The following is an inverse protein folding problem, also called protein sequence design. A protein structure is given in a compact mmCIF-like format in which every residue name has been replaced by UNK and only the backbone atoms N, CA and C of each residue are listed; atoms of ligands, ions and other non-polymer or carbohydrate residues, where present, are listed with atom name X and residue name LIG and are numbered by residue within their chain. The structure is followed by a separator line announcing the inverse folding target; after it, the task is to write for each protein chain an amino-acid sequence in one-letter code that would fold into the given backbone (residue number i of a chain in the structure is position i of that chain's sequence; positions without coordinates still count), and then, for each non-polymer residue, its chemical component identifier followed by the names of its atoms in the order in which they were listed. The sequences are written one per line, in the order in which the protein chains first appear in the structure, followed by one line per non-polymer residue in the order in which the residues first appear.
data_IF_330135257884
#
_entry.id   IF_330135257884
#
_cell.length_a   1.000
_cell.length_b   1.000
_cell.length_c   1.000
_cell.angle_alpha   90.00
_cell.angle_beta   90.00
_cell.angle_gamma   90.00
#
_symmetry.space_group_name_H-M   'P 1'
#
loop_
_entity.id
_entity.type
_entity.pdbx_description
1 polymer ?
#
# COMPACT_ATOMS: atom_id res chain seq x y z
N UNK A 1 30.74 -3.94 26.37
CA UNK A 1 30.23 -3.49 25.55
C UNK A 1 28.24 -3.43 25.54
N UNK A 2 27.78 -2.52 26.16
CA UNK A 2 26.21 -2.46 25.89
C UNK A 2 25.93 -2.45 24.69
N UNK A 3 25.32 -3.61 23.97
CA UNK A 3 24.51 -3.17 23.45
C UNK A 3 23.52 -2.26 23.30
N UNK A 4 23.15 -1.10 22.53
CA UNK A 4 22.25 -0.09 22.43
C UNK A 4 21.34 -1.17 21.43
N UNK A 5 20.29 -2.05 22.62
CA UNK A 5 18.72 -2.11 21.72
C UNK A 5 18.13 -1.45 21.02
N UNK A 6 18.75 -1.38 20.00
CA UNK A 6 18.28 -0.81 18.40
C UNK A 6 16.86 -1.30 18.38
N UNK A 7 15.64 -0.63 18.37
CA UNK A 7 14.55 -0.98 18.16
C UNK A 7 14.44 -0.80 16.85
N UNK A 8 13.53 -1.50 16.13
CA UNK A 8 13.56 -1.47 14.84
C UNK A 8 12.08 -1.63 14.56
N UNK A 9 11.61 -0.97 13.71
CA UNK A 9 10.45 -0.77 12.89
C UNK A 9 10.13 -1.98 11.99
N UNK A 10 9.37 -2.79 12.13
CA UNK A 10 9.33 -3.79 11.27
C UNK A 10 8.81 -3.52 10.08
N UNK A 11 7.99 -2.09 9.93
CA UNK A 11 7.47 -1.71 8.67
C UNK A 11 8.74 -1.37 7.40
N UNK A 12 10.12 -0.73 8.31
CA UNK A 12 11.26 0.01 7.84
C UNK A 12 12.19 -1.26 7.18
N UNK A 13 12.41 -2.69 8.09
CA UNK A 13 12.59 -3.91 7.39
C UNK A 13 11.81 -4.13 6.31
N UNK A 14 10.45 -4.15 6.22
CA UNK A 14 9.58 -4.27 4.66
C UNK A 14 9.91 -3.62 3.91
N UNK A 15 10.27 -2.34 3.79
CA UNK A 15 11.08 -1.21 2.92
C UNK A 15 12.13 -1.34 2.32
N UNK A 16 13.24 -1.97 3.27
CA UNK A 16 14.30 -2.64 2.93
C UNK A 16 14.37 -3.83 1.92
N UNK A 17 13.19 -4.47 2.40
CA UNK A 17 13.25 -5.96 1.67
C UNK A 17 12.65 -6.05 0.46
N UNK A 18 11.59 -4.43 0.17
CA UNK A 18 11.04 -4.19 -1.09
C UNK A 18 12.27 -3.80 -1.87
N UNK A 19 13.00 -2.96 -1.35
CA UNK A 19 14.52 -1.84 -2.49
C UNK A 19 14.80 -1.54 -0.88
N UNK A 20 16.23 -1.89 -1.35
CA UNK A 20 17.24 -1.06 -0.08
C UNK A 20 17.33 0.22 -0.34
N UNK A 21 17.36 0.94 -1.36
CA UNK A 21 17.12 2.24 -1.89
C UNK A 21 16.18 2.66 -1.52
N UNK A 22 14.48 2.03 -1.36
CA UNK A 22 13.24 2.99 -0.64
C UNK A 22 14.15 3.31 0.65
N UNK A 23 14.61 2.56 1.25
CA UNK A 23 14.89 2.68 2.92
C UNK A 23 15.90 3.55 3.31
N UNK A 24 17.25 3.47 2.45
CA UNK A 24 17.96 5.02 2.15
C UNK A 24 17.42 5.98 2.23
N UNK A 25 16.29 6.02 0.89
CA UNK A 25 15.89 7.15 1.17
C UNK A 25 15.00 7.91 1.94
N UNK A 26 14.16 6.95 2.48
CA UNK A 26 13.18 7.40 3.82
C UNK A 26 13.37 7.08 4.81
N UNK A 27 14.57 6.84 5.50
CA UNK A 27 15.17 6.44 6.80
C UNK A 27 16.51 6.93 6.88
N UNK A 28 17.47 6.74 6.19
CA UNK A 28 18.79 7.18 6.51
C UNK A 28 18.82 8.46 5.80
N UNK A 29 18.61 9.14 4.51
CA UNK A 29 19.18 10.01 3.94
C UNK A 29 18.61 11.37 4.61
N UNK A 30 18.04 11.28 5.81
CA UNK A 30 17.36 12.00 6.48
C UNK A 30 18.13 13.14 7.30
N UNK A 31 19.73 12.53 6.88
CA UNK A 31 20.91 13.40 8.02
C UNK A 31 21.84 14.44 6.98
N UNK A 32 21.47 14.37 5.98
CA UNK A 32 22.22 15.26 5.00
C UNK A 32 21.37 16.90 5.22
N UNK A 33 22.69 17.73 4.97
CA UNK A 33 22.14 19.20 5.40
C UNK A 33 20.90 19.97 4.75
N UNK A 34 19.79 20.49 5.39
CA UNK A 34 18.58 20.99 5.13
C UNK A 34 18.53 21.68 4.12
N UNK A 35 19.59 22.18 3.54
CA UNK A 35 19.90 22.85 2.05
C UNK A 35 18.73 21.80 0.61
N UNK A 36 19.43 20.47 0.83
CA UNK A 36 19.12 18.77 -0.04
C UNK A 36 17.74 18.43 0.22
N UNK A 37 16.51 19.37 1.02
CA UNK A 37 15.69 18.40 0.83
C UNK A 37 14.92 17.98 -0.24
N UNK A 38 15.52 16.49 -0.81
CA UNK A 38 14.76 16.69 -2.48
C UNK A 38 13.19 16.08 -1.48
N UNK A 39 12.53 16.35 -1.80
CA UNK A 39 10.91 16.21 -1.22
C UNK A 39 10.02 14.87 -2.51
N UNK A 40 10.68 14.05 -1.54
CA UNK A 40 10.45 12.57 -1.86
C UNK A 40 8.64 12.66 -0.86
N UNK A 41 7.50 12.68 -2.19
CA UNK A 41 6.25 12.07 -1.68
C UNK A 41 6.37 11.51 -0.61
N UNK A 42 5.50 11.72 0.53
CA UNK A 42 5.25 11.05 1.82
C UNK A 42 4.61 9.57 1.13
N UNK A 43 3.94 9.60 0.51
CA UNK A 43 3.10 8.57 0.07
C UNK A 43 2.52 8.54 -2.12
N UNK A 44 2.39 7.66 -2.47
CA UNK A 44 1.72 7.43 -3.62
C UNK A 44 0.27 7.20 -3.43
N UNK A 45 -0.37 7.50 -4.79
CA UNK A 45 -2.02 7.22 -4.91
C UNK A 45 -2.12 5.72 -4.39
N UNK A 46 -1.71 5.21 -4.47
CA UNK A 46 -1.60 3.29 -4.09
C UNK A 46 -1.76 3.53 -2.32
N UNK A 47 -1.14 4.53 -1.87
CA UNK A 47 -1.48 4.02 -0.32
C UNK A 47 -2.72 5.12 0.29
N UNK A 48 -3.37 5.98 -0.75
CA UNK A 48 -4.18 6.79 -0.04
C UNK A 48 -5.99 5.64 0.06
N UNK A 49 -5.81 4.39 -0.61
CA UNK A 49 -6.92 3.43 0.26
C UNK A 49 -6.64 2.98 1.38
N UNK A 50 -5.54 2.60 2.04
CA UNK A 50 -5.11 2.22 3.52
C UNK A 50 -5.60 3.38 4.25
N UNK A 51 -5.29 4.59 4.24
CA UNK A 51 -5.37 5.94 4.58
C UNK A 51 -6.81 6.15 4.95
N UNK A 52 -7.51 5.92 4.13
CA UNK A 52 -9.05 6.07 3.99
C UNK A 52 -9.93 5.28 4.65
N UNK A 53 -9.23 3.95 4.64
CA UNK A 53 -9.65 2.66 5.57
C UNK A 53 -9.47 2.82 6.69
N UNK A 54 -8.17 3.51 7.22
CA UNK A 54 -7.71 3.40 8.21
C UNK A 54 -8.28 4.24 9.32
N UNK A 55 -8.91 5.40 8.63
CA UNK A 55 -9.22 6.38 9.18
C UNK A 55 -10.49 6.37 9.20
N UNK A 56 -11.33 5.52 8.38
CA UNK A 56 -12.87 5.03 8.60
C UNK A 56 -13.00 4.03 9.51
N UNK A 57 -11.94 3.66 9.59
CA UNK A 57 -11.82 2.15 10.97
C UNK A 57 -12.07 3.34 12.23
N UNK A 58 -10.88 4.12 12.40
CA UNK A 58 -10.87 5.41 13.39
C UNK A 58 -12.07 5.76 13.85
N UNK A 59 -13.52 6.15 12.64
CA UNK A 59 -14.39 6.98 13.28
C UNK A 59 -15.19 6.11 13.38
N UNK A 60 -15.27 4.79 13.12
CA UNK A 60 -16.42 3.68 13.48
C UNK A 60 -16.39 3.00 14.76
N UNK A 61 -14.69 3.34 15.28
CA UNK A 61 -14.37 2.62 16.67
C UNK A 61 -14.90 3.40 17.54
N UNK A 62 -15.30 4.89 17.40
CA UNK A 62 -15.82 5.82 18.15
C UNK A 62 -17.59 5.60 18.81
N UNK A 63 -18.01 6.16 19.97
CA UNK A 63 -19.45 5.44 19.61
C UNK A 63 -20.09 6.38 19.60
N UNK A 64 -19.81 7.86 18.50
CA UNK A 64 -20.33 9.16 17.91
C UNK A 64 -20.75 8.39 16.65
N UNK A 65 -19.60 7.12 15.48
CA UNK A 65 -19.90 7.22 14.46
C UNK A 65 -20.22 5.43 14.01
N UNK A 66 -20.04 4.60 15.69
CA UNK A 66 -20.42 3.69 16.09
C UNK A 66 -21.76 2.87 15.27
N UNK A 67 -22.17 2.18 14.11
CA UNK A 67 -23.53 1.94 13.66
C UNK A 67 -23.56 2.44 12.39
N UNK A 68 -22.88 3.98 11.48
CA UNK A 68 -23.17 4.06 10.63
C UNK A 68 -22.11 3.20 9.10
N UNK A 69 -22.80 3.08 8.38
CA UNK A 69 -22.51 1.86 7.16
C UNK A 69 -20.76 2.70 6.79
N UNK A 70 -19.95 1.93 7.30
CA UNK A 70 -18.87 1.89 6.68
C UNK A 70 -18.63 2.67 5.68
N UNK A 71 -19.20 2.56 4.08
CA UNK A 71 -19.09 3.00 3.44
C UNK A 71 -19.29 4.15 3.01
N UNK A 72 -20.06 4.50 4.04
CA UNK A 72 -20.33 6.71 4.25
C UNK A 72 -19.17 7.00 4.95
N UNK A 73 -18.95 6.34 6.20
CA UNK A 73 -17.67 6.61 6.97
C UNK A 73 -15.96 6.97 5.97
N UNK A 74 -16.32 5.91 4.47
CA UNK A 74 -14.98 5.67 3.59
C UNK A 74 -15.45 7.45 2.90
N UNK A 75 -16.50 7.63 2.42
CA UNK A 75 -16.88 8.73 1.47
C UNK A 75 -16.80 9.98 2.45
N UNK A 76 -16.84 9.82 3.95
CA UNK A 76 -16.89 11.14 4.66
C UNK A 76 -15.45 11.50 4.93
N UNK A 77 -14.60 10.52 5.09
CA UNK A 77 -12.83 10.78 5.18
C UNK A 77 -12.68 11.56 3.61
N UNK A 78 -12.81 11.12 2.91
CA UNK A 78 -12.67 12.06 1.68
C UNK A 78 -13.22 13.06 1.53
N UNK A 79 -14.64 13.28 2.09
CA UNK A 79 -15.19 14.88 1.96
C UNK A 79 -14.16 15.70 2.87
N UNK A 80 -14.22 15.00 3.81
CA UNK A 80 -13.09 15.92 4.91
C UNK A 80 -11.85 16.55 4.01
N UNK A 81 -11.28 15.50 3.53
CA UNK A 81 -9.80 15.97 2.35
C UNK A 81 -10.57 17.10 1.62
N UNK A 82 -11.54 16.28 0.45
CA UNK A 82 -11.94 17.43 -0.45
C UNK A 82 -12.29 19.25 0.05
N UNK A 83 -12.70 18.95 1.33
CA UNK A 83 -13.08 20.30 1.75
C UNK A 83 -11.76 20.87 2.63
N UNK A 84 -10.92 20.14 3.25
CA UNK A 84 -9.65 20.74 3.53
C UNK A 84 -8.92 21.09 2.39
N UNK A 85 -8.49 20.43 1.27
CA UNK A 85 -7.73 21.12 0.13
C UNK A 85 -8.49 21.99 -1.09
N UNK A 86 -9.83 22.57 -0.56
CA UNK A 86 -10.61 23.11 -1.17
C UNK A 86 -10.91 22.75 -2.67
N UNK A 87 -10.88 21.63 -2.75
CA UNK A 87 -11.27 20.97 -4.36
C UNK A 87 -12.56 21.45 -4.78
N UNK A 88 -12.60 21.73 -6.27
CA UNK A 88 -14.24 22.49 -6.80
C UNK A 88 -15.23 21.41 -6.72
N UNK A 89 -16.51 21.88 -6.80
CA UNK A 89 -17.55 21.01 -6.90
C UNK A 89 -17.98 20.26 -8.19
N UNK A 90 -17.53 21.23 -9.17
CA UNK A 90 -17.51 20.25 -10.15
C UNK A 90 -16.80 18.92 -10.55
N UNK A 91 -15.33 19.08 -10.04
CA UNK A 91 -14.12 18.16 -9.96
C UNK A 91 -14.70 16.56 -8.75
N UNK A 92 -15.43 17.41 -7.50
CA UNK A 92 -16.13 16.33 -6.69
C UNK A 92 -16.73 15.47 -7.08
N UNK A 93 -17.94 16.14 -8.43
CA UNK A 93 -19.29 15.67 -8.90
C UNK A 93 -19.36 14.37 -9.84
N UNK A 94 -17.97 15.29 -10.94
CA UNK A 94 -17.07 13.99 -12.09
C UNK A 94 -16.31 13.26 -11.21
N UNK A 95 -15.92 13.14 -9.77
CA UNK A 95 -15.19 11.89 -9.12
C UNK A 95 -15.96 10.77 -9.03
N UNK A 96 -17.27 11.68 -8.20
CA UNK A 96 -18.57 10.72 -7.50
C UNK A 96 -19.19 9.74 -8.70
N UNK A 97 -19.76 10.76 -10.19
CA UNK A 97 -20.14 10.42 -11.04
C UNK A 97 -18.79 8.69 -11.71
N UNK A 98 -17.51 9.66 -11.59
CA UNK A 98 -16.61 8.65 -12.26
C UNK A 98 -16.70 6.97 -11.09
N UNK A 99 -16.56 7.27 -9.74
CA UNK A 99 -16.70 6.09 -8.85
C UNK A 99 -17.76 5.29 -9.02
N UNK A 100 -19.50 5.86 -9.36
CA UNK A 100 -20.31 5.45 -9.49
C UNK A 100 -21.02 4.23 -11.06
N UNK A 101 -20.21 4.62 -12.08
CA UNK A 101 -20.33 4.23 -13.09
C UNK A 101 -19.05 3.18 -13.39
N UNK A 102 -18.00 3.39 -12.75
CA UNK A 102 -16.70 2.58 -12.59
C UNK A 102 -16.98 0.81 -11.68
N UNK A 103 -17.47 1.64 -10.91
CA UNK A 103 -18.22 0.53 -9.68
C UNK A 103 -19.31 -0.12 -10.39
N UNK A 104 -19.77 0.32 -10.92
CA UNK A 104 -21.25 -0.59 -11.61
C UNK A 104 -20.80 -1.10 -12.72
N UNK A 105 -19.74 -1.30 -13.19
CA UNK A 105 -19.37 -2.25 -14.75
C UNK A 105 -18.48 -3.56 -13.81
N UNK A 106 -17.44 -2.95 -12.51
CA UNK A 106 -16.79 -3.76 -11.61
C UNK A 106 -18.01 -4.64 -10.83
N UNK A 107 -18.79 -4.36 -10.27
CA UNK A 107 -20.10 -4.90 -9.88
C UNK A 107 -20.54 -6.58 -10.53
N UNK A 108 -20.65 -6.06 -11.79
CA UNK A 108 -20.95 -7.32 -12.72
C UNK A 108 -20.09 -7.92 -12.67
N UNK A 109 -18.88 -8.39 -12.71
CA UNK A 109 -17.79 -8.96 -12.67
C UNK A 109 -18.27 -9.72 -10.99
N UNK A 110 -17.67 -8.72 -9.96
CA UNK A 110 -17.52 -9.63 -8.94
C UNK A 110 -19.06 -10.24 -8.09
N UNK A 111 -20.34 -9.93 -8.25
CA UNK A 111 -21.71 -10.74 -8.73
C UNK A 111 -21.32 -11.65 -9.16
N UNK A 112 -20.64 -12.18 -10.17
CA UNK A 112 -20.72 -13.37 -11.01
C UNK A 112 -21.33 -13.64 -12.26
N UNK A 113 -21.98 -12.10 -13.13
CA UNK A 113 -22.93 -12.13 -13.85
C UNK A 113 -22.13 -11.97 -15.08
N UNK A 114 -20.64 -11.69 -14.89
CA UNK A 114 -19.61 -12.08 -16.04
C UNK A 114 -18.68 -12.41 -15.53
N UNK A 115 -18.45 -13.98 -16.28
CA UNK A 115 -17.83 -15.39 -15.50
C UNK A 115 -16.88 -15.56 -16.78
N UNK A 116 -15.98 -16.47 -16.42
CA UNK A 116 -14.70 -16.95 -17.45
C UNK A 116 -16.01 -17.90 -18.52
N UNK A 117 -15.17 -18.43 -19.24
CA UNK A 117 -15.83 -19.81 -20.13
C UNK A 117 -15.80 -21.35 -19.27
N UNK A 118 -15.00 -21.66 -18.70
CA UNK A 118 -15.41 -22.27 -17.02
C UNK A 118 -15.75 -21.83 -16.38
N UNK A 119 -16.57 -20.63 -16.34
CA UNK A 119 -17.68 -20.84 -15.04
C UNK A 119 -16.80 -19.50 -13.63
N UNK A 120 -15.46 -20.26 -13.87
CA UNK A 120 -15.06 -18.94 -12.34
C UNK A 120 -14.64 -17.87 -12.51
N UNK A 121 -14.75 -16.92 -11.28
CA UNK A 121 -14.69 -15.71 -11.60
C UNK A 121 -12.97 -15.35 -12.06
N UNK A 122 -13.74 -13.70 -12.64
CA UNK A 122 -11.95 -13.50 -12.76
C UNK A 122 -11.19 -12.83 -11.64
N UNK A 123 -9.81 -12.99 -11.37
CA UNK A 123 -9.22 -12.33 -10.06
C UNK A 123 -9.33 -10.78 -10.16
N UNK A 124 -9.11 -9.74 -11.54
CA UNK A 124 -9.15 -8.77 -11.71
C UNK A 124 -9.64 -8.68 -13.13
N UNK A 125 -11.19 -8.51 -12.93
CA UNK A 125 -11.39 -8.08 -14.33
C UNK A 125 -11.10 -6.86 -14.78
N UNK A 126 -10.93 -5.93 -14.35
CA UNK A 126 -9.83 -4.56 -15.10
C UNK A 126 -8.68 -5.24 -16.10
N UNK A 127 -8.10 -6.31 -16.01
CA UNK A 127 -7.27 -6.88 -16.87
C UNK A 127 -7.82 -7.23 -18.27
N UNK A 128 -9.31 -7.55 -18.38
CA UNK A 128 -10.20 -8.13 -19.29
C UNK A 128 -10.48 -7.54 -20.22
N UNK A 129 -10.81 -8.18 -21.69
CA UNK A 129 -11.34 -6.84 -22.72
C UNK A 129 -12.56 -6.57 -22.67
N UNK A 130 -13.52 -7.30 -21.96
CA UNK A 130 -14.41 -7.04 -21.59
C UNK A 130 -14.86 -6.37 -20.67
N UNK A 131 -14.16 -5.95 -19.70
CA UNK A 131 -14.15 -4.41 -18.67
C UNK A 131 -14.06 -3.34 -19.55
N UNK A 132 -12.49 -3.32 -20.35
CA UNK A 132 -12.15 -2.48 -21.14
C UNK A 132 -13.32 -1.83 -22.23
N UNK A 133 -13.87 -3.06 -22.64
CA UNK A 133 -14.93 -2.37 -24.13
C UNK A 133 -16.51 -1.97 -22.53
N UNK A 134 -16.87 -2.35 -21.88
CA UNK A 134 -17.80 -1.64 -21.24
C UNK A 134 -17.05 -0.13 -20.38
N UNK A 135 -16.04 0.40 -20.02
CA UNK A 135 -15.66 1.01 -19.67
C UNK A 135 -15.41 2.00 -20.57
N UNK A 136 -15.02 2.04 -21.92
CA UNK A 136 -14.79 2.76 -23.15
C UNK A 136 -16.47 3.19 -23.45
N UNK A 137 -17.19 1.88 -23.58
CA UNK A 137 -18.77 2.50 -23.92
C UNK A 137 -19.43 3.18 -22.75
N UNK A 138 -19.18 3.45 -21.26
CA UNK A 138 -19.33 4.39 -20.44
C UNK A 138 -18.59 5.71 -21.03
N UNK A 139 -17.97 5.74 -21.61
CA UNK A 139 -16.92 6.74 -21.95
C UNK A 139 -16.27 7.59 -20.72
N UNK A 140 -16.07 6.33 -20.10
CA UNK A 140 -14.76 6.43 -18.82
C UNK A 140 -13.20 6.70 -19.03
N UNK A 141 -12.75 6.05 -20.41
CA UNK A 141 -11.70 6.21 -20.86
C UNK A 141 -10.53 7.48 -20.49
N UNK A 142 -11.17 8.74 -20.84
CA UNK A 142 -10.28 10.01 -20.45
C UNK A 142 -10.19 10.72 -18.78
N UNK A 143 -11.51 10.16 -18.20
CA UNK A 143 -12.20 10.81 -16.63
C UNK A 143 -10.76 10.78 -15.96
N UNK A 144 -10.02 9.65 -15.56
CA UNK A 144 -9.60 9.44 -14.33
C UNK A 144 -7.93 10.36 -14.93
N UNK A 145 -7.85 10.55 -15.90
CA UNK A 145 -6.60 11.75 -16.47
C UNK A 145 -6.91 13.26 -16.22
N UNK A 146 -8.30 13.72 -16.34
CA UNK A 146 -8.28 14.57 -16.30
C UNK A 146 -9.00 14.93 -14.77
N UNK A 147 -9.46 14.35 -14.11
CA UNK A 147 -9.76 14.18 -12.69
C UNK A 147 -8.37 14.65 -11.68
N UNK A 148 -7.10 14.16 -12.62
CA UNK A 148 -5.63 13.76 -11.67
C UNK A 148 -4.95 15.43 -12.14
N UNK A 149 -5.05 16.16 -13.46
CA UNK A 149 -4.74 17.19 -13.37
C UNK A 149 -5.71 18.21 -12.22
N UNK A 150 -6.98 17.89 -11.73
CA UNK A 150 -6.65 18.77 -10.53
C UNK A 150 -6.67 17.67 -9.46
N UNK A 151 -6.29 16.86 -9.01
CA UNK A 151 -6.02 16.38 -8.07
C UNK A 151 -4.90 15.84 -7.43
N UNK A 152 -3.97 15.63 -8.37
CA UNK A 152 -2.66 14.89 -8.51
C UNK A 152 -2.07 16.64 -7.28
N UNK A 153 -2.11 17.92 -7.80
CA UNK A 153 -0.92 19.20 -7.06
C UNK A 153 -1.43 19.21 -5.91
N UNK A 154 -3.08 19.20 -5.39
CA UNK A 154 -3.25 19.14 -4.07
C UNK A 154 -3.47 18.32 -2.96
N UNK A 155 -3.19 17.04 -3.40
CA UNK A 155 -2.90 15.71 -2.72
C UNK A 155 -1.51 15.75 -2.17
N UNK A 156 -0.56 16.11 -2.93
CA UNK A 156 1.01 15.92 -3.00
C UNK A 156 1.57 14.38 -2.58
N UNK A 157 0.84 13.90 -3.43
CA UNK A 157 0.90 12.61 -3.86
C UNK A 157 1.76 12.08 -5.21
N UNK A 158 2.71 10.99 -4.93
CA UNK A 158 3.51 10.45 -6.17
C UNK A 158 2.55 9.80 -7.15
N UNK A 159 2.25 9.90 -8.48
CA UNK A 159 1.32 8.76 -8.90
C UNK A 159 2.13 7.40 -9.32
N UNK A 160 1.40 6.52 -8.32
CA UNK A 160 1.71 4.91 -8.98
C UNK A 160 1.31 4.62 -10.15
N UNK A 161 2.58 3.37 -10.69
CA UNK A 161 2.31 2.90 -11.98
C UNK A 161 2.07 1.33 -11.76
N UNK A 162 1.04 0.95 -11.52
CA UNK A 162 0.77 -0.77 -11.46
C UNK A 162 1.11 -1.91 -12.49
N UNK A 163 2.03 -2.33 -12.35
CA UNK A 163 2.66 -3.48 -13.71
C UNK A 163 1.24 -3.77 -14.51
N UNK A 164 0.58 -3.94 -14.40
CA UNK A 164 -0.55 -4.29 -15.54
C UNK A 164 -1.83 -3.78 -15.68
N UNK A 165 -2.00 -2.85 -15.08
CA UNK A 165 -2.89 -1.64 -15.06
C UNK A 165 -2.31 -0.29 -15.31
N UNK A 166 -1.11 -0.12 -15.18
CA UNK A 166 -1.11 1.57 -15.88
C UNK A 166 -0.58 2.23 -14.97
N UNK A 167 -1.24 3.65 -15.38
CA UNK A 167 -1.25 4.80 -13.93
C UNK A 167 -1.89 3.95 -13.00
N UNK A 168 -2.23 4.52 -12.21
CA UNK A 168 -3.21 4.53 -10.86
C UNK A 168 -3.37 5.90 -10.25
N UNK A 169 -4.38 6.61 -10.52
CA UNK A 169 -4.34 8.03 -10.46
C UNK A 169 -5.14 8.53 -8.47
N UNK A 170 -5.50 9.25 -8.18
CA UNK A 170 -6.22 9.59 -6.81
C UNK A 170 -7.33 9.13 -7.15
N UNK A 171 -8.29 9.10 -8.46
CA UNK A 171 -9.58 8.70 -8.66
C UNK A 171 -9.36 7.29 -8.92
N UNK A 172 -8.61 6.60 -9.14
CA UNK A 172 -9.01 5.15 -8.75
C UNK A 172 -9.12 4.92 -7.06
N UNK A 173 -8.09 5.53 -6.08
CA UNK A 173 -7.91 5.32 -4.95
C UNK A 173 -8.82 5.48 -4.45
N UNK A 174 -9.49 6.57 -4.62
CA UNK A 174 -11.30 6.91 -4.14
C UNK A 174 -12.05 6.06 -4.60
N UNK A 175 -12.18 5.13 -6.04
CA UNK A 175 -13.24 4.44 -6.43
C UNK A 175 -12.84 2.85 -5.45
N UNK A 176 -11.63 2.40 -5.61
CA UNK A 176 -11.12 1.44 -4.80
C UNK A 176 -11.57 1.51 -3.13
N UNK A 177 -10.88 2.53 -2.38
CA UNK A 177 -11.22 2.66 -1.40
C UNK A 177 -12.53 2.82 -1.19
N UNK A 178 -13.49 3.45 -1.75
CA UNK A 178 -14.84 2.90 -1.01
C UNK A 178 -15.23 1.75 -1.60
N UNK A 179 -15.23 1.02 -2.90
CA UNK A 179 -15.15 -0.40 -2.85
C UNK A 179 -14.83 -1.48 -1.79
N UNK A 180 -13.68 -1.01 -1.37
CA UNK A 180 -13.44 -1.85 -0.37
C UNK A 180 -13.82 -1.51 1.47
N UNK A 181 -14.46 -0.48 1.35
CA UNK A 181 -15.55 -0.16 2.15
C UNK A 181 -16.77 -0.83 2.18
N UNK A 182 -17.16 -0.78 1.04
CA UNK A 182 -18.95 -1.29 0.97
C UNK A 182 -18.61 -2.55 0.90
N UNK A 183 -17.70 -2.94 1.01
CA UNK A 183 -17.53 -5.40 0.80
C UNK A 183 -16.86 -5.29 2.65
N UNK A 184 -16.57 -4.12 3.17
CA UNK A 184 -15.73 -4.61 4.74
C UNK A 184 -17.11 -4.59 5.54
N UNK A 185 -17.27 -5.27 6.08
CA UNK A 185 -18.06 -5.83 7.43
C UNK A 185 -17.40 -5.42 8.26
N UNK A 186 -17.59 -4.20 9.64
CA UNK A 186 -16.35 -4.15 10.60
C UNK A 186 -17.07 -4.43 11.69
N UNK A 187 -16.16 -5.02 12.46
CA UNK A 187 -16.79 -5.54 14.27
C UNK A 187 -17.49 -4.74 14.62
N UNK A 188 -18.33 -5.02 15.77
CA UNK A 188 -19.00 -4.30 16.69
C UNK A 188 -17.90 -3.63 17.49
N UNK A 189 -18.34 -2.32 17.41
CA UNK A 189 -18.05 -1.44 18.23
C UNK A 189 -17.35 -1.80 19.34
N UNK A 190 -17.99 -2.33 20.39
CA UNK A 190 -17.90 -3.37 21.79
C UNK A 190 -17.09 -4.40 21.72
N UNK A 191 -16.55 -4.92 20.20
CA UNK A 191 -15.17 -5.88 20.31
C UNK A 191 -14.25 -5.28 20.05
N UNK A 192 -13.85 -3.88 19.72
CA UNK A 192 -12.92 -3.47 19.56
C UNK A 192 -11.82 -3.02 20.67
N UNK A 193 -10.47 -3.74 20.94
CA UNK A 193 -10.19 -3.17 22.15
C UNK A 193 -9.29 -1.95 21.64
N UNK A 194 -8.10 -1.64 20.67
CA UNK A 194 -7.58 -0.92 19.73
C UNK A 194 -7.64 -1.02 18.52
N UNK A 195 -7.18 -0.11 18.39
CA UNK A 195 -6.69 0.07 16.79
C UNK A 195 -5.10 0.66 16.52
N UNK A 196 -4.14 0.18 15.61
CA UNK A 196 -2.98 0.45 15.45
C UNK A 196 -1.78 0.58 16.48
N UNK A 197 -2.72 -0.65 17.38
CA UNK A 197 -1.82 -1.10 18.73
C UNK A 197 -0.04 -1.09 18.46
N UNK A 198 0.82 -0.52 19.10
CA UNK A 198 2.09 -1.10 18.53
C UNK A 198 2.24 -2.35 19.43
N UNK A 199 2.88 -3.26 18.77
CA UNK A 199 3.71 -4.20 19.90
C UNK A 199 5.15 -4.56 19.47
N UNK A 200 5.65 -5.02 20.63
CA UNK A 200 7.39 -5.14 20.72
C UNK A 200 7.87 -6.57 20.81
N UNK A 201 8.69 -6.98 19.83
CA UNK A 201 8.91 -8.85 19.92
C UNK A 201 10.48 -8.97 20.15
N UNK A 202 11.27 -9.55 20.85
CA UNK A 202 12.59 -9.84 20.59
C UNK A 202 12.47 -11.06 19.94
N UNK A 203 13.70 -10.71 19.07
CA UNK A 203 13.90 -11.61 17.64
C UNK A 203 15.36 -11.44 17.80
N UNK A 204 16.18 -12.56 18.34
CA UNK A 204 17.47 -12.61 18.35
C UNK A 204 18.17 -12.19 19.27
N UNK A 205 17.59 -11.29 20.12
CA UNK A 205 18.44 -10.13 20.86
C UNK A 205 18.01 -8.75 20.07
N UNK A 206 17.19 -8.46 19.11
CA UNK A 206 16.48 -7.39 18.42
C UNK A 206 15.20 -6.69 18.69
N UNK A 207 14.91 -6.01 19.16
CA UNK A 207 13.84 -5.43 19.80
C UNK A 207 12.84 -4.72 18.65
N UNK A 208 12.28 -5.71 18.16
CA UNK A 208 11.42 -5.34 16.91
C UNK A 208 9.73 -5.20 17.28
N UNK A 209 9.47 -3.87 16.49
CA UNK A 209 8.05 -3.07 17.18
C UNK A 209 7.28 -3.66 15.59
N UNK A 210 5.86 -3.75 16.00
CA UNK A 210 4.91 -4.05 14.75
C UNK A 210 3.48 -3.61 15.25
N UNK A 211 2.93 -3.02 14.25
CA UNK A 211 1.33 -2.80 14.09
C UNK A 211 0.59 -3.83 14.28
N UNK A 212 -0.59 -3.53 15.10
CA UNK A 212 -1.77 -4.82 14.97
C UNK A 212 -2.24 -3.42 14.14
N UNK A 213 -3.19 -3.71 13.65
CA UNK A 213 -4.02 -2.42 12.60
C UNK A 213 -5.42 -2.70 13.28
N UNK A 214 -5.89 -3.93 13.83
CA UNK A 214 -6.93 -3.69 14.53
C UNK A 214 -6.72 -4.90 15.76
N UNK A 215 -7.05 -5.03 17.07
CA UNK A 215 -7.56 -5.76 18.45
C UNK A 215 -8.79 -6.10 18.81
N UNK A 216 -9.68 -7.15 18.63
CA UNK A 216 -10.42 -7.57 19.32
C UNK A 216 -10.94 -8.16 20.11
N UNK A 217 -11.54 -8.24 21.13
CA UNK A 217 -12.10 -9.24 21.69
C UNK A 217 -12.85 -10.55 21.47
N UNK A 218 -12.48 -11.41 21.61
CA UNK A 218 -13.05 -12.79 20.99
C UNK A 218 -13.57 -13.67 22.06
N UNK A 219 -14.52 -15.12 21.49
CA UNK A 219 -15.12 -15.43 22.85
C UNK A 219 -14.20 -16.19 23.67
N UNK A 220 -13.31 -16.56 23.15
CA UNK A 220 -12.20 -17.36 24.38
C UNK A 220 -10.77 -16.58 23.93
N UNK A 221 -10.40 -15.39 24.19
CA UNK A 221 -9.19 -14.53 24.33
C UNK A 221 -9.53 -13.49 23.06
N UNK A 222 -8.08 -13.09 22.73
CA UNK A 222 -7.77 -11.87 22.04
C UNK A 222 -7.55 -12.35 20.06
N UNK A 223 -7.88 -11.38 19.84
CA UNK A 223 -7.72 -11.69 17.97
C UNK A 223 -7.08 -10.39 17.14
N UNK A 224 -6.08 -10.32 17.02
CA UNK A 224 -5.21 -9.49 16.13
C UNK A 224 -5.84 -9.58 14.84
N UNK A 225 -5.71 -8.64 14.25
CA UNK A 225 -6.24 -8.29 12.53
C UNK A 225 -5.07 -7.50 12.14
N UNK A 226 -4.49 -8.32 10.43
CA UNK A 226 -3.52 -7.35 10.03
C UNK A 226 -4.63 -6.87 8.97
N UNK A 227 -3.62 -5.79 8.34
CA UNK A 227 -5.31 -5.09 7.22
C UNK A 227 -4.25 -5.26 5.57
N UNK A 228 -4.61 -5.08 4.60
CA UNK A 228 -4.00 -5.54 3.22
C UNK A 228 -4.91 -4.66 2.59
N UNK A 229 -4.80 -3.57 1.97
CA UNK A 229 -5.46 -2.60 1.02
C UNK A 229 -4.85 -2.90 -0.36
N UNK A 230 -4.00 -3.33 -0.90
CA UNK A 230 -3.25 -4.04 -2.00
C UNK A 230 -4.10 -4.19 -3.18
N UNK A 231 -4.03 -4.02 -4.32
CA UNK A 231 -4.72 -4.28 -5.35
C UNK A 231 -5.23 -5.82 -5.49
N UNK A 232 -5.83 -6.28 -5.96
CA UNK A 232 -6.44 -8.00 -6.00
C UNK A 232 -5.59 -8.51 -6.62
N UNK A 233 -4.65 -8.17 -7.59
CA UNK A 233 -3.49 -9.22 -8.84
C UNK A 233 -2.80 -9.07 -8.43
N UNK A 234 -1.98 -8.38 -7.16
CA UNK A 234 -1.19 -8.62 -5.99
C UNK A 234 -1.75 -10.27 -4.67
N UNK A 235 -3.03 -9.20 -5.02
CA UNK A 235 -3.31 -10.92 -3.51
C UNK A 235 -2.47 -12.55 -3.72
N UNK A 236 -1.80 -12.90 -3.06
CA UNK A 236 -1.45 -14.48 -3.00
C UNK A 236 -1.60 -14.98 -1.92
N UNK A 237 -2.56 -15.84 -1.62
CA UNK A 237 -2.97 -16.57 -0.37
C UNK A 237 -2.07 -17.04 0.38
N UNK A 238 -1.07 -18.11 -0.36
CA UNK A 238 0.33 -18.51 0.02
C UNK A 238 1.61 -17.39 0.23
N UNK A 239 1.25 -16.31 0.21
CA UNK A 239 2.04 -15.24 0.51
C UNK A 239 1.49 -14.33 1.56
N UNK A 240 0.24 -14.27 1.64
CA UNK A 240 -0.53 -13.53 2.86
C UNK A 240 0.11 -14.86 3.83
N UNK A 241 0.08 -15.91 4.05
CA UNK A 241 0.10 -16.42 4.74
C UNK A 241 1.19 -16.50 5.63
N UNK A 242 2.29 -16.21 4.93
CA UNK A 242 3.47 -15.74 5.19
C UNK A 242 3.99 -14.59 5.35
N UNK A 243 2.84 -13.54 5.48
CA UNK A 243 3.36 -11.98 5.96
C UNK A 243 3.92 -11.85 7.40
N UNK A 244 5.02 -11.04 7.07
CA UNK A 244 6.10 -10.92 8.33
C UNK A 244 5.36 -10.32 9.45
N UNK A 245 4.20 -9.12 8.98
CA UNK A 245 3.35 -8.50 9.94
C UNK A 245 2.48 -10.20 11.16
N UNK A 246 1.98 -10.77 10.17
CA UNK A 246 1.88 -12.12 10.93
C UNK A 246 2.56 -12.59 12.10
N UNK A 247 3.25 -12.92 10.99
CA UNK A 247 4.65 -13.94 11.83
C UNK A 247 4.70 -12.74 13.41
N UNK A 248 5.17 -11.90 13.49
CA UNK A 248 5.27 -11.30 14.38
C UNK A 248 4.55 -10.57 15.33
N UNK A 249 3.66 -10.61 15.18
CA UNK A 249 2.39 -10.57 15.92
C UNK A 249 1.93 -11.32 16.68
N UNK A 250 2.15 -12.83 15.84
CA UNK A 250 1.57 -14.25 16.88
C UNK A 250 2.68 -14.10 17.54
N UNK A 251 4.10 -13.72 17.58
CA UNK A 251 5.32 -13.92 18.03
C UNK A 251 5.36 -13.21 19.44
N UNK A 252 4.16 -11.78 19.33
CA UNK A 252 4.34 -11.32 20.73
C UNK A 252 3.31 -11.90 21.77
N UNK A 253 2.57 -12.49 20.84
CA UNK A 253 1.38 -13.15 22.03
C UNK A 253 1.91 -14.03 23.00
N UNK A 254 2.74 -14.71 23.11
CA UNK A 254 3.36 -15.02 24.18
C UNK A 254 3.78 -14.32 25.45
N UNK A 255 4.07 -12.88 24.58
CA UNK A 255 4.29 -12.12 26.21
C UNK A 255 3.31 -10.75 26.70
N UNK A 256 2.45 -11.29 26.20
CA UNK A 256 0.98 -10.36 25.95
C UNK A 256 0.08 -9.96 27.44
N UNK A 257 0.23 -8.92 28.09
CA UNK A 257 -0.35 -8.73 29.57
C UNK A 257 -1.38 -8.17 29.66
N UNK A 258 -2.15 -8.32 27.96
CA UNK A 258 -3.59 -8.18 28.03
C UNK A 258 -4.29 -9.22 27.79
N UNK A 259 -3.81 -10.53 27.88
CA UNK A 259 -4.25 -11.91 28.21
C UNK A 259 -4.08 -12.46 26.70
N UNK A 260 -4.07 -13.80 26.41
CA UNK A 260 -3.71 -15.08 25.38
C UNK A 260 -4.49 -14.26 24.22
N UNK A 261 -3.66 -13.93 23.01
CA UNK A 261 -3.64 -13.83 21.74
C UNK A 261 -4.07 -15.06 21.37
N UNK A 262 -5.46 -15.31 21.03
CA UNK A 262 -6.07 -16.70 19.93
C UNK A 262 -5.55 -16.94 18.69
N UNK A 263 -5.72 -15.82 17.59
CA UNK A 263 -5.32 -15.44 16.37
C UNK A 263 -4.95 -14.38 16.00
N UNK A 264 -4.38 -14.71 15.03
CA UNK A 264 -3.79 -13.62 14.01
C UNK A 264 -4.64 -13.85 12.71
N UNK A 265 -4.96 -12.89 12.34
CA UNK A 265 -6.17 -12.78 11.28
C UNK A 265 -5.39 -11.69 10.22
N UNK A 266 -4.94 -12.37 9.19
CA UNK A 266 -5.20 -11.31 7.88
C UNK A 266 -6.68 -11.46 6.88
N UNK A 267 -6.72 -9.83 6.83
CA UNK A 267 -7.54 -9.10 5.86
C UNK A 267 -7.25 -8.81 4.66
N UNK A 268 -7.80 -9.23 3.48
CA UNK A 268 -7.31 -8.30 2.11
C UNK A 268 -8.75 -7.59 2.06
N UNK A 269 -8.70 -6.63 2.12
CA UNK A 269 -9.90 -5.37 1.83
C UNK A 269 -10.83 -5.53 1.00
N UNK A 270 -9.69 -5.52 -0.61
CA UNK A 270 -10.42 -5.36 -1.93
C UNK A 270 -10.86 -6.99 -2.44
N UNK A 271 -10.89 -8.29 -1.96
CA UNK A 271 -11.13 -9.36 -2.14
C UNK A 271 -11.86 -9.66 -1.33
N UNK A 272 -12.05 -9.42 0.23
CA UNK A 272 -12.99 -9.60 1.72
C UNK A 272 -12.28 -10.86 1.62
N UNK A 273 -11.53 -11.41 1.69
CA UNK A 273 -10.82 -12.54 1.85
C UNK A 273 -10.16 -12.47 3.67
N UNK A 274 -10.44 -13.36 4.21
CA UNK A 274 -9.68 -13.58 5.71
C UNK A 274 -8.69 -14.89 5.56
N UNK A 275 -7.39 -14.53 5.76
CA UNK A 275 -6.83 -15.84 6.59
C UNK A 275 -6.45 -15.94 7.54
N UNK A 276 -6.77 -17.10 8.72
CA UNK A 276 -6.61 -17.01 9.80
C UNK A 276 -5.08 -18.19 10.19
N UNK A 277 -4.23 -17.51 10.93
CA UNK A 277 -2.33 -18.06 11.05
C UNK A 277 -3.02 -18.42 12.51
N UNK A 278 -2.78 -19.58 13.06
CA UNK A 278 -2.91 -20.48 13.87
C UNK A 278 -1.39 -21.01 15.04
N UNK A 279 -0.50 -21.22 14.15
CA UNK A 279 1.08 -21.67 14.12
C UNK A 279 2.05 -20.39 14.15
N UNK A 280 3.01 -20.43 14.92
CA UNK A 280 4.48 -20.19 14.73
C UNK A 280 5.33 -20.70 14.29
N UNK A 281 6.05 -20.11 13.06
CA UNK A 281 6.98 -20.36 12.34
C UNK A 281 7.89 -18.70 12.36
N UNK A 282 8.86 -18.36 13.43
CA UNK A 282 9.79 -17.53 13.40
C UNK A 282 10.45 -17.38 12.57
N UNK A 283 11.38 -18.58 12.61
CA UNK A 283 12.46 -18.94 11.46
C UNK A 283 12.78 -17.98 10.58
N UNK A 284 11.19 -17.85 9.80
CA UNK A 284 11.57 -16.71 8.37
C UNK A 284 11.96 -15.34 8.54
N UNK A 285 11.11 -14.87 9.47
CA UNK A 285 11.00 -13.34 10.66
C UNK A 285 12.49 -13.19 10.90
N UNK A 286 13.10 -14.77 11.90
CA UNK A 286 14.43 -14.19 11.89
C UNK A 286 15.49 -14.25 10.98
N UNK A 287 15.22 -15.00 9.76
CA UNK A 287 16.34 -15.18 9.13
C UNK A 287 16.31 -13.44 8.10
N UNK A 288 15.04 -13.24 7.65
CA UNK A 288 14.85 -11.35 7.16
C UNK A 288 15.09 -10.54 7.83
N UNK A 289 14.91 -10.89 8.88
CA UNK A 289 15.18 -9.88 9.76
C UNK A 289 16.84 -9.60 10.25
N UNK A 290 17.65 -10.37 10.49
CA UNK A 290 19.32 -10.61 10.73
C UNK A 290 19.46 -10.37 9.50
N UNK A 291 19.07 -10.31 8.16
CA UNK A 291 19.49 -10.32 7.11
C UNK A 291 19.58 -8.38 6.63
N UNK A 292 18.31 -7.90 6.66
CA UNK A 292 18.01 -6.37 6.74
C UNK A 292 19.13 -5.90 7.87
N UNK A 293 18.82 -6.54 8.60
CA UNK A 293 19.52 -5.69 9.52
C UNK A 293 21.29 -5.49 9.74
N UNK A 294 22.19 -6.63 9.07
CA UNK A 294 23.16 -6.77 8.68
C UNK A 294 23.36 -5.91 7.76
N UNK A 295 22.46 -6.10 6.68
CA UNK A 295 22.98 -4.99 5.84
C UNK A 295 22.69 -3.71 5.88
N UNK A 296 21.67 -2.92 6.37
CA UNK A 296 21.30 -1.79 7.09
C UNK A 296 22.51 -1.12 7.71
N UNK A 297 23.11 -2.08 8.91
CA UNK A 297 24.40 -2.04 9.69
C UNK A 297 25.68 -2.01 8.87
N UNK A 298 25.72 -2.23 7.68
CA UNK A 298 26.65 -2.28 6.60
C UNK A 298 26.69 -1.20 5.39
N UNK A 299 25.44 -0.33 5.53
CA UNK A 299 25.09 0.37 4.61
C UNK A 299 25.11 -0.08 3.31
N UNK A 300 24.75 -0.88 2.84
CA UNK A 300 24.68 -2.15 1.97
C UNK A 300 23.16 -1.55 1.35
N UNK A 301 23.29 -0.52 0.05
CA UNK A 301 21.75 -0.39 -0.17
C UNK A 301 21.79 -0.67 -1.34
N UNK A 302 21.40 -1.35 -2.51
CA UNK A 302 21.27 -2.11 -3.54
C UNK A 302 19.60 -1.43 -3.95
N UNK A 303 19.57 -1.24 -5.65
CA UNK A 303 18.26 -0.86 -6.15
C UNK A 303 17.56 -2.36 -6.30
N UNK A 304 16.48 -2.47 -6.04
CA UNK A 304 15.48 -3.78 -6.32
C UNK A 304 16.13 -4.23 -8.37
N UNK A 305 16.13 -2.98 -8.46
CA UNK A 305 16.58 -3.55 -10.21
C UNK A 305 17.48 -4.52 -11.16
N UNK A 306 18.46 -3.97 -10.21
CA UNK A 306 19.58 -5.11 -10.07
C UNK A 306 19.61 -6.73 -10.25
N UNK A 307 18.54 -6.97 -9.38
CA UNK A 307 17.67 -8.65 -9.29
C UNK A 307 16.62 -8.38 -10.30
N UNK A 308 16.17 -7.64 -11.21
CA UNK A 308 15.69 -7.85 -12.05
C UNK A 308 14.17 -7.13 -11.95
N UNK A 309 13.82 -6.63 -10.90
CA UNK A 309 12.33 -6.62 -10.23
C UNK A 309 12.04 -4.72 -10.82
N UNK A 310 12.14 -4.44 -12.31
CA UNK A 310 12.01 -3.20 -12.53
C UNK A 310 10.59 -2.89 -12.36
N UNK A 311 9.61 -3.61 -12.25
CA UNK A 311 8.14 -3.61 -11.47
C UNK A 311 8.27 -2.80 -10.06
N UNK A 312 8.64 -2.63 -9.22
CA UNK A 312 8.96 -2.17 -8.06
C UNK A 312 9.55 -1.00 -8.20
N UNK A 313 10.51 -0.58 -9.18
CA UNK A 313 10.90 0.58 -9.43
C UNK A 313 9.61 1.48 -9.88
N UNK A 314 8.55 1.40 -10.77
CA UNK A 314 7.65 1.96 -11.48
C UNK A 314 6.36 2.51 -10.22
N UNK A 315 6.86 1.94 -8.91
CA UNK A 315 5.87 1.80 -8.04
C UNK A 315 5.97 3.13 -6.78
N UNK A 316 7.82 2.93 -6.61
CA UNK A 316 8.04 3.50 -5.59
C UNK A 316 8.64 5.43 -5.61
N UNK A 317 7.93 5.83 -4.17
CA UNK A 317 8.09 7.26 -3.96
C UNK A 317 9.51 7.23 -4.39
N UNK A 318 10.78 6.66 -4.11
CA UNK A 318 11.72 7.47 -4.44
C UNK A 318 12.26 7.23 -5.86
N UNK A 319 11.35 6.97 -6.67
CA UNK A 319 11.82 6.67 -8.36
C UNK A 319 12.25 7.81 -8.61
N UNK A 320 12.07 8.55 -8.78
CA UNK A 320 12.68 10.25 -9.31
C UNK A 320 13.52 10.43 -8.63
N UNK A 321 14.54 10.04 -7.52
CA UNK A 321 15.44 9.92 -6.55
C UNK A 321 16.48 9.17 -7.16
N UNK A 322 16.55 8.01 -7.74
CA UNK A 322 16.94 7.05 -7.78
C UNK A 322 17.28 7.19 -9.35
N UNK A 323 16.82 7.47 -10.26
CA UNK A 323 16.50 7.49 -11.64
C UNK A 323 16.18 8.54 -12.71
N UNK A 324 16.40 10.06 -11.66
CA UNK A 324 16.13 11.64 -12.08
C UNK A 324 17.42 12.09 -12.42
N UNK A 325 17.07 13.32 -13.28
CA UNK A 325 18.19 14.06 -13.60
C UNK A 325 19.53 14.20 -12.50
N UNK A 326 19.01 14.04 -11.17
CA UNK A 326 20.37 14.61 -10.31
C UNK A 326 21.44 13.74 -9.68
N UNK A 327 20.89 12.08 -9.36
CA UNK A 327 21.36 11.40 -9.01
C UNK A 327 20.95 9.51 -9.84
N UNK A 328 21.47 9.77 -11.01
CA UNK A 328 21.27 8.10 -11.94
C UNK A 328 21.88 7.07 -10.74
N UNK A 329 21.32 6.50 -10.09
CA UNK A 329 21.32 5.35 -9.56
C UNK A 329 22.19 3.88 -10.22
N UNK A 330 21.89 4.12 -11.85
CA UNK A 330 21.86 2.90 -12.71
C UNK A 330 23.35 2.92 -12.76
N UNK A 331 23.72 4.39 -13.30
CA UNK A 331 25.08 4.85 -13.81
C UNK A 331 26.20 4.42 -12.51
N UNK A 332 25.84 4.68 -11.00
CA UNK A 332 26.81 4.15 -10.30
C UNK A 332 27.00 2.97 -9.44
N UNK A 333 25.79 1.70 -10.01
CA UNK A 333 25.83 0.73 -9.92
C UNK A 333 25.77 -0.41 -11.11
N UNK A 334 25.67 0.33 -12.38
CA UNK A 334 25.94 -0.50 -13.27
C UNK A 334 26.35 0.42 -14.62
N UNK A 335 27.94 0.76 -14.44
CA UNK A 335 28.61 2.05 -15.17
C UNK A 335 28.38 1.48 -16.85
N UNK A 336 28.06 2.34 -17.45
CA UNK A 336 27.60 2.01 -19.12
C UNK A 336 26.01 1.40 -19.63
N UNK A 337 25.47 1.22 -18.31
CA UNK A 337 23.90 0.94 -18.89
C UNK A 337 23.04 2.45 -18.66
N UNK A 338 23.29 3.24 -19.74
CA UNK A 338 23.14 4.58 -20.31
C UNK A 338 21.94 5.10 -19.47
N UNK A 339 22.25 6.03 -18.89
CA UNK A 339 21.18 6.84 -18.37
C UNK A 339 20.27 7.78 -19.77
N UNK A 340 19.25 8.02 -19.00
CA UNK A 340 18.08 8.53 -20.14
C UNK A 340 18.31 9.78 -20.92
N UNK A 341 19.89 10.45 -20.42
CA UNK A 341 19.60 11.71 -21.12
C UNK A 341 20.64 11.19 -22.19
N UNK A 342 21.56 10.39 -22.10
CA UNK A 342 22.18 9.89 -23.84
C UNK A 342 21.01 9.45 -24.93
N UNK A 343 20.05 8.95 -24.63
CA UNK A 343 18.88 8.46 -25.13
C UNK A 343 17.75 10.16 -25.62
N UNK A 344 17.86 11.24 -24.66
CA UNK A 344 17.19 11.65 -24.73
C UNK A 344 18.25 13.23 -25.55
N UNK A 345 19.18 13.09 -25.33
CA UNK A 345 20.22 13.85 -26.26
C UNK A 345 20.44 13.03 -27.33
N UNK A 346 20.57 12.06 -27.80
CA UNK A 346 20.63 10.88 -29.24
C UNK A 346 19.34 11.48 -29.46
N UNK A 347 17.95 11.72 -29.15
CA UNK A 347 17.12 11.88 -30.00
C UNK A 347 16.73 13.43 -30.25
N UNK A 348 16.92 14.25 -29.40
CA UNK A 348 17.10 15.55 -29.58
C UNK A 348 18.34 15.92 -31.01
N UNK A 349 18.98 15.35 -30.89
CA UNK A 349 20.35 15.67 -32.05
C UNK A 349 19.55 14.72 -33.55
N UNK A 350 18.95 13.86 -33.42
CA UNK A 350 18.46 13.20 -34.28
C UNK A 350 17.25 14.07 -35.31
N UNK A 351 16.53 14.51 -34.20
CA UNK A 351 15.47 15.69 -34.55
C UNK A 351 15.97 16.78 -35.21
N UNK A 352 16.91 17.36 -34.96
CA UNK A 352 17.98 18.93 -34.96
C UNK A 352 18.62 18.15 -36.68
N UNK A 353 18.83 17.09 -37.19
CA UNK A 353 19.47 16.31 -38.17
C UNK A 353 18.32 16.21 -39.52
N UNK A 354 17.10 16.21 -39.11
CA UNK A 354 15.88 15.99 -40.31
C UNK A 354 15.43 17.46 -40.25
#
# INVERSE_FOLDING_TARGET
MQQKNNLVKLAAIQDYMYCPMLYYWQHDAQGRSIAEKVDIPAHTSRDLPKLVITSALKAWATEEYGGHPFFELARDVWRVWFAHYEIRADVITMLERYAEERNAILDQFLAGKIRRKDGSQYVEPRLTNRYRDMFEMAGLSPIPLKLEEHLQPVFGVAMARLPKLGEYYVADAYCDSLLMAARYAPPAVTSIIALQEPVSINVNGMQVEVVIDLLLEGADGLIAEVHDQAPIFYFDRRRARVDLRMVAIAAAAEKWERGPLRLVRYRHFQSAQELDRKALRLSRLSFALATANRAIEGGIYLPAFLGGELGRCAQCVAKEQCLGENEDVYEHYVPGLVSKDERRVENLEKERIQ
#
